data_IF_063603043711
#
_entry.id   IF_063603043711
#
_cell.length_a   1.000
_cell.length_b   1.000
_cell.length_c   1.000
_cell.angle_alpha   90.00
_cell.angle_beta   90.00
_cell.angle_gamma   90.00
#
_symmetry.space_group_name_H-M   'P 1'
#
loop_
_entity.id
_entity.type
_entity.pdbx_description
1 polymer ?
#
# COMPACT_ATOMS: atom_id res chain seq x y z
N UNK A 1 -12.25 -5.80 4.35
CA UNK A 1 -12.32 -5.65 3.20
C UNK A 1 -10.68 -6.34 2.36
N UNK A 2 -10.79 -6.53 0.97
CA UNK A 2 -9.95 -7.07 0.57
C UNK A 2 -8.94 -6.10 0.10
N UNK A 3 -7.56 -5.95 0.03
CA UNK A 3 -6.82 -5.09 -0.26
C UNK A 3 -5.68 -5.51 -1.29
N UNK A 4 -5.38 -4.61 -2.43
CA UNK A 4 -3.99 -5.10 -3.15
C UNK A 4 -2.61 -4.54 -2.48
N UNK A 5 -1.55 -4.85 -1.86
CA UNK A 5 -0.21 -4.31 -1.51
C UNK A 5 0.86 -4.68 -2.69
N UNK A 6 0.88 -3.62 -2.78
CA UNK A 6 2.05 -2.93 -3.60
C UNK A 6 3.47 -2.79 -2.75
N UNK A 7 5.11 -3.15 -2.98
CA UNK A 7 6.12 -2.67 -2.35
C UNK A 7 6.99 -2.33 -3.52
N UNK A 8 7.31 -0.71 -2.80
CA UNK A 8 7.97 0.13 -4.16
C UNK A 8 9.51 -0.65 -3.96
N UNK A 9 10.01 -0.65 -5.67
CA UNK A 9 11.76 -0.53 -5.24
C UNK A 9 12.43 -0.22 -4.78
N UNK A 10 12.91 -0.85 -3.99
CA UNK A 10 14.20 0.25 -2.76
C UNK A 10 15.02 1.05 -3.71
N UNK A 11 15.50 2.23 -3.09
CA UNK A 11 16.73 2.70 -4.10
C UNK A 11 18.18 2.53 -2.64
N UNK A 12 19.10 2.31 -3.56
CA UNK A 12 20.39 2.30 -2.04
C UNK A 12 20.25 3.55 -1.54
N UNK A 13 19.91 3.01 -0.11
CA UNK A 13 19.67 3.62 1.33
C UNK A 13 18.62 4.41 1.80
N UNK A 14 17.19 3.97 1.05
CA UNK A 14 15.75 4.03 0.78
C UNK A 14 14.99 3.01 1.30
N UNK A 15 14.42 3.09 2.75
CA UNK A 15 13.23 2.12 3.09
C UNK A 15 12.11 1.74 2.15
N UNK A 16 11.90 0.57 1.57
CA UNK A 16 10.90 0.28 0.44
C UNK A 16 9.14 0.93 1.09
N UNK A 17 9.00 1.54 0.17
CA UNK A 17 7.23 2.12 0.97
C UNK A 17 5.89 0.61 0.53
N UNK A 18 5.13 0.40 0.95
CA UNK A 18 4.09 -0.56 0.78
C UNK A 18 2.76 0.20 0.35
N UNK A 19 2.36 0.56 -0.50
CA UNK A 19 1.25 0.86 -1.38
C UNK A 19 0.29 -0.21 -1.00
N UNK A 20 -0.79 0.21 -0.34
CA UNK A 20 -2.15 -0.42 -0.15
C UNK A 20 -3.41 0.06 -1.21
N UNK A 21 -3.70 -0.56 -1.96
CA UNK A 21 -5.19 -0.20 -2.59
C UNK A 21 -5.89 -1.19 -2.19
N UNK A 22 -7.52 -0.62 -2.30
CA UNK A 22 -9.04 -1.67 -2.25
C UNK A 22 -8.69 -2.56 -3.64
N UNK A 23 -9.35 -3.56 -3.25
CA UNK A 23 -9.26 -4.73 -4.01
C UNK A 23 -10.13 -4.25 -5.11
N UNK A 24 -10.49 -3.61 -6.51
CA UNK A 24 -11.32 -4.02 -6.96
C UNK A 24 -11.17 -3.54 -8.60
N UNK A 25 -11.83 -3.18 -9.41
CA UNK A 25 -11.60 -2.20 -10.95
C UNK A 25 -10.96 -0.97 -10.61
N UNK A 26 -11.65 -0.05 -9.71
CA UNK A 26 -11.60 1.13 -9.49
C UNK A 26 -9.64 1.67 -8.55
N UNK A 27 -8.93 0.59 -8.29
CA UNK A 27 -7.76 0.56 -7.99
C UNK A 27 -6.84 1.07 -8.49
N UNK A 28 -6.41 2.19 -8.84
CA UNK A 28 -5.33 2.68 -9.63
C UNK A 28 -4.11 3.17 -8.45
N UNK A 29 -3.22 2.79 -8.77
CA UNK A 29 -1.87 3.95 -8.36
C UNK A 29 -1.65 5.36 -8.68
N UNK A 30 -2.30 6.14 -7.53
CA UNK A 30 -2.59 7.93 -7.75
C UNK A 30 -1.29 8.31 -8.41
N UNK A 31 -1.65 9.20 -9.85
CA UNK A 31 -0.32 9.68 -10.80
C UNK A 31 0.81 10.68 -9.77
N UNK A 32 0.82 10.61 -8.38
CA UNK A 32 1.89 11.70 -8.15
C UNK A 32 2.98 10.32 -7.64
N UNK A 33 2.08 8.56 -7.68
CA UNK A 33 2.93 7.59 -6.88
C UNK A 33 3.71 6.95 -7.82
N UNK A 34 2.38 7.08 -9.58
CA UNK A 34 3.51 6.30 -10.70
C UNK A 34 4.61 6.66 -10.84
N UNK A 35 5.74 7.38 -10.44
CA UNK A 35 7.03 7.55 -11.04
C UNK A 35 7.94 6.32 -10.21
N UNK A 36 7.68 5.94 -9.06
CA UNK A 36 8.03 4.91 -8.81
C UNK A 36 7.57 3.68 -9.40
N UNK A 37 8.83 2.43 -9.78
CA UNK A 37 8.59 1.35 -9.63
C UNK A 37 7.28 0.41 -8.13
N UNK A 38 6.46 0.28 -8.66
CA UNK A 38 5.70 -0.80 -7.86
C UNK A 38 5.74 -2.65 -8.48
N UNK A 39 5.75 -2.97 -7.50
CA UNK A 39 5.69 -4.57 -7.90
C UNK A 39 4.56 -4.86 -6.71
N UNK A 40 3.67 -5.76 -7.07
CA UNK A 40 2.61 -6.44 -6.81
C UNK A 40 3.23 -7.36 -5.79
N UNK A 41 2.47 -7.53 -4.38
CA UNK A 41 3.42 -8.46 -3.49
C UNK A 41 2.08 -9.42 -2.59
N UNK A 42 1.43 -8.71 -2.59
CA UNK A 42 0.06 -9.84 -2.19
C UNK A 42 -1.21 -9.64 -2.50
N UNK A 43 -2.42 -9.92 -1.90
CA UNK A 43 -3.86 -9.53 -2.25
C UNK A 43 -4.33 -10.26 -0.31
N UNK A 44 -4.52 -9.24 0.41
CA UNK A 44 -5.39 -9.66 1.82
C UNK A 44 -6.02 -8.59 2.57
N UNK A 45 -6.17 -9.36 3.59
CA UNK A 45 -6.78 -7.89 4.81
C UNK A 45 -6.00 -7.46 4.83
N UNK A 46 -6.43 -5.57 5.20
CA UNK A 46 -5.62 -4.59 6.26
C UNK A 46 -5.06 -5.02 7.37
N UNK A 47 -5.76 -6.30 7.81
CA UNK A 47 -5.55 -6.49 9.06
C UNK A 47 -3.81 -7.41 9.64
N UNK A 48 -3.64 -7.81 8.11
CA UNK A 48 -2.97 -8.69 7.84
C UNK A 48 -1.51 -8.36 8.57
N UNK A 49 -0.41 -9.10 9.38
CA UNK A 49 0.89 -8.47 9.85
C UNK A 49 1.10 -8.51 8.49
N UNK A 50 1.57 -8.75 7.43
CA UNK A 50 2.27 -8.46 6.47
C UNK A 50 2.59 -6.70 6.17
N UNK A 51 1.37 -6.20 6.27
CA UNK A 51 1.33 -4.67 6.23
C UNK A 51 2.06 -4.28 7.18
N UNK A 52 2.20 -4.56 8.43
CA UNK A 52 3.01 -3.92 9.71
C UNK A 52 2.69 -2.60 10.17
N UNK A 53 1.16 -2.57 9.70
CA UNK A 53 1.04 -0.71 9.83
C UNK A 53 -0.53 -0.99 10.64
N UNK A 54 -1.12 0.18 11.35
CA UNK A 54 -2.53 -0.12 12.42
C UNK A 54 -3.28 -0.14 11.09
N UNK A 55 -4.52 -1.14 11.16
CA UNK A 55 -5.62 -1.22 10.76
C UNK A 55 -6.50 -0.49 10.31
N UNK A 56 -6.94 0.66 11.28
CA UNK A 56 -7.57 1.67 11.72
C UNK A 56 -7.01 2.89 10.54
N UNK A 57 -5.97 3.06 10.61
CA UNK A 57 -4.89 4.04 9.46
C UNK A 57 -5.72 4.05 7.86
N UNK A 58 -4.81 2.73 7.65
CA UNK A 58 -5.07 1.77 6.53
C UNK A 58 -6.33 2.22 5.84
N UNK A 59 -7.23 1.74 6.51
CA UNK A 59 -8.87 2.12 6.35
C UNK A 59 -9.62 3.63 6.10
N UNK A 60 -9.02 4.18 7.19
CA UNK A 60 -9.30 5.87 7.06
C UNK A 60 -8.35 6.42 5.74
N UNK A 61 -7.17 6.07 5.86
CA UNK A 61 -6.84 6.33 4.12
C UNK A 61 -7.18 6.44 3.11
N UNK A 62 -7.36 4.79 3.05
CA UNK A 62 -8.19 4.53 1.41
C UNK A 62 -9.69 4.96 1.55
N UNK A 63 -10.30 5.43 2.75
CA UNK A 63 -11.63 5.87 2.66
C UNK A 63 -11.51 7.25 2.16
N UNK A 64 -10.29 7.84 2.64
CA UNK A 64 -10.27 9.94 2.51
C UNK A 64 -9.40 9.84 1.16
N UNK A 65 -8.62 9.12 0.89
CA UNK A 65 -7.58 9.13 -0.61
C UNK A 65 -7.30 8.35 -1.38
N UNK A 66 -8.27 7.15 -1.42
CA UNK A 66 -8.65 5.70 -2.39
C UNK A 66 -7.16 5.07 -2.32
N UNK A 67 -6.00 5.13 -1.34
CA UNK A 67 -5.11 4.76 -1.42
C UNK A 67 -4.21 4.17 0.40
N UNK A 68 -3.43 3.56 0.74
CA UNK A 68 -2.96 3.97 2.39
C UNK A 68 -1.55 3.36 1.63
N UNK A 69 -0.40 4.39 1.89
CA UNK A 69 1.34 4.52 2.08
C UNK A 69 1.62 4.46 3.31
N UNK A 70 1.75 3.19 3.39
CA UNK A 70 2.71 2.76 4.47
C UNK A 70 4.35 2.49 4.71
N UNK A 71 4.96 3.18 5.45
CA UNK A 71 6.28 2.56 5.55
C UNK A 71 6.60 1.23 6.56
N UNK A 72 6.73 0.46 6.06
CA UNK A 72 7.19 -1.06 6.94
C UNK A 72 7.89 -0.44 8.18
N UNK A 73 7.59 -0.55 9.42
CA UNK A 73 8.42 -0.28 10.92
C UNK A 73 8.87 -1.94 10.83
N UNK A 74 9.73 -2.22 10.44
CA UNK A 74 10.44 -3.34 11.56
C UNK A 74 10.50 -3.67 12.89
#
# INVERSE_FOLDING_TARGET
>A
MQVNVFVSKASEGEEPALLILPYGPAAAIPPHLQGLEWRHLAITSPEDKLIGADTGEIEVSIAEHGYALVKPTG
#
